data_IF_620263392492
#
_entry.id   IF_620263392492
#
_cell.length_a   1.000
_cell.length_b   1.000
_cell.length_c   1.000
_cell.angle_alpha   90.00
_cell.angle_beta   90.00
_cell.angle_gamma   90.00
#
_symmetry.space_group_name_H-M   'P 1'
#
loop_
_entity.id
_entity.type
_entity.pdbx_description
1 polymer ?
#
# COMPACT_ATOMS: atom_id res chain seq x y z
N UNK A 1 -28.44 -2.19 -18.70
CA UNK A 1 -27.30 -1.60 -19.79
C UNK A 1 -26.09 -1.81 -18.98
N UNK A 2 -25.31 -3.02 -19.75
CA UNK A 2 -23.93 -3.45 -19.03
C UNK A 2 -23.11 -2.24 -19.25
N UNK A 3 -22.81 -1.56 -18.02
CA UNK A 3 -21.81 0.05 -17.69
C UNK A 3 -20.26 -0.48 -18.40
N UNK A 4 -19.84 0.38 -19.46
CA UNK A 4 -18.72 -0.17 -19.67
C UNK A 4 -17.55 0.80 -18.48
N UNK A 5 -17.00 -0.44 -17.69
CA UNK A 5 -15.85 -0.26 -17.09
C UNK A 5 -15.01 0.27 -17.39
N UNK A 6 -14.53 1.62 -16.92
CA UNK A 6 -13.37 2.12 -17.44
C UNK A 6 -12.17 1.64 -16.70
N UNK A 7 -11.00 1.83 -17.13
CA UNK A 7 -9.86 0.92 -16.70
C UNK A 7 -9.89 1.55 -15.26
N UNK A 8 -10.17 2.58 -14.99
CA UNK A 8 -10.28 3.24 -13.62
C UNK A 8 -10.87 2.38 -12.62
N UNK A 9 -12.13 1.85 -13.01
CA UNK A 9 -12.86 1.01 -11.99
C UNK A 9 -12.41 -0.18 -12.13
N UNK A 10 -12.23 -0.96 -12.68
CA UNK A 10 -11.60 -2.30 -13.27
C UNK A 10 -9.86 -1.95 -11.94
N UNK A 11 -9.79 -1.00 -12.31
CA UNK A 11 -8.63 -0.91 -11.45
C UNK A 11 -8.64 -0.72 -9.83
N UNK A 12 -9.62 0.02 -9.35
CA UNK A 12 -10.02 0.15 -8.32
C UNK A 12 -10.76 -0.82 -7.61
N UNK A 13 -11.65 -1.46 -8.37
CA UNK A 13 -12.69 -3.06 -7.84
C UNK A 13 -10.79 -4.05 -7.48
N UNK A 14 -9.84 -3.90 -8.16
CA UNK A 14 -8.70 -5.10 -8.01
C UNK A 14 -8.28 -4.44 -6.82
N UNK A 15 -7.71 -3.19 -6.50
CA UNK A 15 -7.26 -2.80 -5.34
C UNK A 15 -8.06 -2.96 -3.83
N UNK A 16 -9.59 -2.80 -4.44
CA UNK A 16 -10.42 -2.99 -3.37
C UNK A 16 -10.64 -4.07 -2.90
N UNK A 17 -10.48 -5.48 -3.47
CA UNK A 17 -10.35 -6.80 -3.66
C UNK A 17 -9.13 -6.78 -2.82
N UNK A 18 -7.87 -6.38 -3.02
CA UNK A 18 -6.64 -7.11 -2.46
C UNK A 18 -5.84 -5.56 -2.34
N UNK A 19 -6.29 -4.78 -0.81
CA UNK A 19 -5.57 -3.64 -0.53
C UNK A 19 -4.23 -4.06 -0.44
N UNK A 20 -3.14 -3.24 -0.89
CA UNK A 20 -1.49 -3.35 -0.59
C UNK A 20 -1.27 -4.18 -1.81
N UNK A 21 -1.67 -4.74 -2.68
CA UNK A 21 -1.13 -5.73 -3.86
C UNK A 21 -0.27 -4.94 -4.63
N UNK A 22 0.83 -5.69 -5.26
CA UNK A 22 1.82 -4.87 -5.97
C UNK A 22 1.28 -4.67 -7.60
N UNK A 23 2.18 -3.99 -8.04
CA UNK A 23 1.55 -3.38 -9.72
C UNK A 23 1.45 -4.80 -10.30
N UNK A 24 2.51 -5.53 -9.98
CA UNK A 24 2.70 -6.93 -10.84
C UNK A 24 1.66 -8.00 -11.24
N UNK A 25 1.15 -7.67 -9.27
CA UNK A 25 -0.32 -8.50 -9.24
C UNK A 25 -1.55 -7.90 -9.64
N UNK A 26 -1.32 -6.48 -9.31
CA UNK A 26 -2.28 -5.78 -10.38
C UNK A 26 -2.39 -6.22 -11.94
N UNK A 27 -1.91 -5.86 -12.54
CA UNK A 27 -1.61 -6.59 -14.06
C UNK A 27 -2.28 -8.00 -14.57
N UNK A 28 -2.01 -8.76 -13.26
CA UNK A 28 -2.18 -9.95 -13.60
C UNK A 28 -3.63 -10.35 -13.69
N UNK A 29 -4.40 -9.61 -12.89
CA UNK A 29 -5.72 -9.51 -12.53
C UNK A 29 -6.84 -8.59 -13.51
N UNK A 30 -6.05 -7.97 -14.48
CA UNK A 30 -6.50 -7.45 -15.38
C UNK A 30 -5.71 -7.84 -16.46
N UNK A 31 -5.39 -8.96 -17.68
CA UNK A 31 -5.02 -9.42 -18.70
C UNK A 31 -5.17 -8.58 -19.60
N UNK A 32 -6.25 -7.97 -19.99
CA UNK A 32 -6.94 -7.07 -20.93
C UNK A 32 -5.95 -6.13 -21.09
N UNK A 33 -4.82 -5.61 -19.93
CA UNK A 33 -4.30 -4.26 -19.79
C UNK A 33 -2.73 -4.62 -20.08
N UNK A 34 -2.18 -3.60 -20.56
CA UNK A 34 -0.52 -3.72 -20.32
C UNK A 34 -0.22 -3.32 -19.04
N UNK A 35 1.17 -3.57 -18.73
CA UNK A 35 1.61 -2.74 -17.55
C UNK A 35 1.97 -1.81 -17.24
N UNK A 36 2.36 -1.03 -18.82
CA UNK A 36 2.30 0.26 -18.45
C UNK A 36 0.88 1.04 -18.38
N UNK A 37 -0.11 0.59 -19.29
CA UNK A 37 -1.51 1.01 -18.84
C UNK A 37 -2.34 1.11 -17.86
N UNK A 38 -2.00 0.01 -17.14
CA UNK A 38 -2.40 -0.11 -15.70
C UNK A 38 -0.98 0.83 -15.00
N UNK A 39 -0.15 0.65 -15.20
CA UNK A 39 1.02 2.13 -14.15
C UNK A 39 0.09 3.03 -14.25
N UNK A 40 0.44 3.90 -15.63
CA UNK A 40 -0.19 5.07 -15.92
C UNK A 40 -1.71 5.43 -15.25
N UNK A 41 -2.58 4.49 -15.23
CA UNK A 41 -3.54 4.68 -14.83
C UNK A 41 -3.53 4.70 -13.39
N UNK A 42 -2.68 3.82 -12.84
CA UNK A 42 -2.09 3.80 -11.24
C UNK A 42 -1.60 4.95 -10.68
N UNK A 43 -0.93 5.61 -11.44
CA UNK A 43 -0.13 6.84 -11.38
C UNK A 43 -0.86 8.04 -11.39
N UNK A 44 -2.17 8.22 -12.31
CA UNK A 44 -3.20 8.85 -12.44
C UNK A 44 -4.10 8.71 -11.53
N UNK A 45 -4.77 7.88 -10.82
CA UNK A 45 -5.28 7.56 -9.97
C UNK A 45 -4.57 8.22 -8.10
N UNK A 46 -3.82 7.91 -7.89
CA UNK A 46 -2.86 8.42 -7.22
C UNK A 46 -2.19 9.78 -6.78
N UNK A 47 -2.61 10.36 -8.55
CA UNK A 47 -2.27 11.80 -8.13
C UNK A 47 -4.34 12.90 -7.74
N UNK A 48 -4.61 11.88 -8.67
CA UNK A 48 -6.01 12.46 -8.09
C UNK A 48 -6.51 11.89 -6.79
N UNK A 49 -5.60 11.43 -6.20
CA UNK A 49 -6.22 11.09 -4.92
C UNK A 49 -6.90 9.66 -4.53
N UNK A 50 -6.79 9.33 -5.21
CA UNK A 50 -8.21 7.99 -5.18
C UNK A 50 -7.68 6.50 -4.96
N UNK A 51 -5.91 6.30 -5.08
CA UNK A 51 -5.46 5.48 -4.42
C UNK A 51 -4.07 6.02 -3.94
N UNK A 52 -3.21 5.15 -3.13
CA UNK A 52 -1.77 5.72 -2.67
C UNK A 52 -0.84 4.58 -3.52
N UNK A 53 0.26 4.92 -4.30
CA UNK A 53 1.17 4.54 -4.65
C UNK A 53 2.55 4.67 -3.83
N UNK A 54 3.09 3.46 -3.45
CA UNK A 54 4.24 3.73 -2.72
C UNK A 54 5.19 2.35 -3.13
N UNK A 55 6.23 3.48 -3.49
CA UNK A 55 7.74 2.62 -4.18
C UNK A 55 8.55 1.40 -2.97
N UNK A 56 8.44 0.17 -2.81
CA UNK A 56 9.27 -0.50 -2.11
C UNK A 56 11.06 -0.82 -2.76
N UNK A 57 11.03 0.09 -4.05
CA UNK A 57 12.45 -0.11 -4.36
C UNK A 57 12.74 -1.22 -5.91
N UNK A 58 13.49 -1.26 -6.08
CA UNK A 58 14.01 -2.28 -7.15
C UNK A 58 12.73 -2.21 -8.10
N UNK A 59 11.86 -1.28 -8.45
CA UNK A 59 11.00 -1.36 -9.24
C UNK A 59 9.61 -2.36 -8.94
N UNK A 60 9.53 -2.41 -8.03
CA UNK A 60 8.39 -2.78 -7.17
C UNK A 60 7.84 -1.45 -6.55
N UNK A 61 6.36 -1.63 -6.93
CA UNK A 61 5.11 -0.69 -6.22
C UNK A 61 3.50 -1.03 -5.98
N UNK A 62 3.68 -0.66 -4.50
CA UNK A 62 2.56 -1.31 -3.53
C UNK A 62 1.49 -0.05 -3.83
N UNK A 63 -0.03 -0.49 -3.72
CA UNK A 63 -1.44 0.30 -3.89
C UNK A 63 -2.41 -0.14 -2.89
N UNK A 64 -2.45 0.96 -1.88
CA UNK A 64 -3.23 1.17 -1.03
C UNK A 64 -4.42 1.65 -1.37
N UNK A 65 -5.60 1.68 -0.78
CA UNK A 65 -6.90 3.03 -0.73
C UNK A 65 -6.21 4.02 0.28
N UNK A 66 -6.51 5.34 -0.04
CA UNK A 66 -6.43 6.00 0.69
C UNK A 66 -6.76 6.48 2.32
N UNK A 67 -7.95 5.11 2.69
CA UNK A 67 -7.94 5.20 4.00
C UNK A 67 -7.94 4.03 4.81
N UNK A 68 -6.70 3.09 3.82
CA UNK A 68 -6.50 2.50 4.47
C UNK A 68 -5.20 3.14 4.98
N UNK A 69 -4.95 2.98 5.97
CA UNK A 69 -3.60 3.99 6.65
C UNK A 69 -3.16 2.43 7.04
N UNK A 70 -1.02 2.67 6.35
CA UNK A 70 -0.04 1.52 6.63
C UNK A 70 -0.14 1.55 7.84
N UNK A 71 -0.98 0.35 8.70
CA UNK A 71 -0.05 -0.40 9.62
C UNK A 71 1.13 -0.83 9.35
N UNK A 72 2.22 0.07 9.25
CA UNK A 72 3.76 -0.41 9.27
C UNK A 72 3.81 1.04 9.80
N UNK A 73 3.84 1.38 11.01
CA UNK A 73 4.18 1.91 11.99
C UNK A 73 5.31 0.89 12.78
N UNK A 74 6.06 0.86 12.40
CA UNK A 74 7.60 0.57 13.04
C UNK A 74 7.12 1.17 14.50
N UNK A 75 6.57 -0.29 15.20
CA UNK A 75 6.74 0.35 17.38
C UNK A 75 8.58 0.20 17.30
N UNK A 76 9.30 0.84 16.98
CA UNK A 76 10.94 1.11 17.86
C UNK A 76 11.77 2.31 17.70
N UNK A 77 10.60 3.16 18.26
CA UNK A 77 11.20 4.63 18.51
C UNK A 77 11.91 4.13 19.69
N UNK A 78 13.25 4.33 19.86
CA UNK A 78 14.34 4.79 20.83
C UNK A 78 13.85 4.82 22.14
N UNK A 79 13.70 3.54 23.27
CA UNK A 79 14.31 4.26 24.55
C UNK A 79 15.26 3.98 25.39
N UNK A 80 16.55 4.64 25.07
CA UNK A 80 17.50 4.39 25.73
C UNK A 80 17.47 5.53 26.47
N UNK A 81 17.17 5.86 28.07
CA UNK A 81 17.15 6.27 29.13
C UNK A 81 16.81 5.75 30.35
N UNK A 82 18.09 5.57 31.14
CA UNK A 82 18.07 5.00 32.88
C UNK A 82 16.91 4.51 33.57
N UNK A 83 17.16 3.47 33.92
CA UNK A 83 16.54 3.19 35.27
C UNK A 83 17.59 2.20 36.48
N UNK A 84 18.64 2.94 36.98
CA UNK A 84 19.29 2.74 38.26
C UNK A 84 18.75 2.32 38.86
N UNK A 85 18.68 0.80 38.90
CA UNK A 85 18.60 0.26 40.72
C UNK A 85 18.96 -0.05 41.38
N UNK A 86 19.34 0.81 41.86
CA UNK A 86 20.16 0.72 43.74
C UNK A 86 18.76 -0.43 44.17
N UNK A 87 19.61 -1.21 45.08
CA UNK A 87 19.58 -2.55 46.07
C UNK A 87 18.58 -2.45 47.01
N UNK A 88 18.60 -3.23 47.72
CA UNK A 88 17.34 -3.42 49.26
C UNK A 88 16.63 -4.31 48.84
N UNK A 89 16.77 -5.51 49.43
CA UNK A 89 15.69 -6.19 50.24
C UNK A 89 16.49 -8.16 49.86
N UNK A 90 17.13 -8.65 51.63
CA UNK A 90 16.58 -8.84 52.56
C UNK A 90 15.69 -10.45 52.15
N UNK A 91 16.61 -11.53 52.62
CA UNK A 91 16.25 -12.65 53.47
C UNK A 91 17.51 -13.21 53.89
#
# INVERSE_FOLDING_TARGET
MSQLRTIADRILDAVHRAPGCQLDDLVLSVPELTWNQVFLEVDHLSRTGQVRLTAMGKGTYTIWLPNQETSTRLPHQLSRFDDKKTGVSSL
#
